data_IF_139575937850
#
_entry.id   IF_139575937850
#
_cell.length_a   1.000
_cell.length_b   1.000
_cell.length_c   1.000
_cell.angle_alpha   90.00
_cell.angle_beta   90.00
_cell.angle_gamma   90.00
#
_symmetry.space_group_name_H-M   'P 1'
#
loop_
_entity.id
_entity.type
_entity.pdbx_description
1 polymer ?
#
# COMPACT_ATOMS: atom_id res chain seq x y z
N UNK A 1 -2.50 -4.76 0.25
CA UNK A 1 -3.92 -4.51 0.10
C UNK A 1 -4.64 -5.50 0.72
N UNK A 2 -5.92 -5.58 0.85
CA UNK A 2 -6.71 -6.35 2.03
C UNK A 2 -6.97 -7.44 1.39
N UNK A 3 -6.46 -8.58 0.78
CA UNK A 3 -6.66 -9.72 -0.28
C UNK A 3 -7.12 -11.08 0.60
N UNK A 4 -6.59 -11.46 1.99
CA UNK A 4 -7.23 -12.06 2.83
C UNK A 4 -7.76 -11.37 4.18
N UNK A 5 -8.23 -12.07 4.81
CA UNK A 5 -8.60 -11.80 6.55
C UNK A 5 -9.83 -11.46 6.18
N UNK A 6 -10.61 -10.85 7.53
CA UNK A 6 -11.40 -10.16 7.77
C UNK A 6 -11.97 -9.33 7.12
N UNK A 7 -11.37 -8.17 6.86
CA UNK A 7 -11.15 -6.97 5.68
C UNK A 7 -11.49 -7.44 4.38
N UNK A 8 -10.96 -8.33 3.88
CA UNK A 8 -11.03 -9.12 2.67
C UNK A 8 -12.27 -8.18 1.62
N UNK A 9 -13.20 -7.90 1.92
CA UNK A 9 -14.79 -7.12 1.21
C UNK A 9 -14.17 -5.67 0.64
N UNK A 10 -13.51 -5.38 2.01
CA UNK A 10 -13.11 -3.97 1.43
C UNK A 10 -11.82 -3.53 0.91
N UNK A 11 -10.45 -4.65 0.90
CA UNK A 11 -9.51 -5.03 0.07
C UNK A 11 -10.08 -5.06 -1.31
N UNK A 12 -11.16 -5.09 -2.12
CA UNK A 12 -11.40 -5.61 -3.04
C UNK A 12 -11.80 -3.98 -3.96
N UNK A 13 -12.59 -2.66 -2.97
CA UNK A 13 -12.80 -1.84 -3.52
C UNK A 13 -11.59 -0.89 -3.00
N UNK A 14 -10.69 -0.97 -2.34
CA UNK A 14 -9.25 -0.71 -2.05
C UNK A 14 -8.04 -0.55 -3.78
N UNK A 15 -8.25 -1.77 -4.04
CA UNK A 15 -7.07 -2.16 -5.15
C UNK A 15 -8.16 -1.56 -6.67
N UNK A 16 -9.67 -1.64 -6.82
CA UNK A 16 -10.32 -1.13 -7.67
C UNK A 16 -10.19 0.48 -7.90
N UNK A 17 -10.25 1.19 -6.28
CA UNK A 17 -10.19 2.62 -6.65
C UNK A 17 -8.68 3.06 -6.80
N UNK A 18 -7.48 2.02 -5.80
CA UNK A 18 -6.08 2.53 -6.96
C UNK A 18 -6.24 2.73 -8.03
N UNK A 19 -6.38 1.21 -8.85
CA UNK A 19 -6.20 0.97 -10.14
C UNK A 19 -7.11 2.30 -11.15
N UNK A 20 -8.19 2.56 -10.86
CA UNK A 20 -8.69 3.58 -11.56
C UNK A 20 -8.29 4.98 -11.28
N UNK A 21 -7.79 5.47 -10.39
CA UNK A 21 -7.13 6.62 -9.73
C UNK A 21 -5.53 6.85 -10.43
N UNK A 22 -4.53 5.67 -10.48
CA UNK A 22 -3.42 5.50 -10.86
C UNK A 22 -3.60 5.54 -12.41
N UNK A 23 -4.17 4.56 -12.79
CA UNK A 23 -4.70 4.85 -14.49
C UNK A 23 -4.79 7.00 -14.88
N UNK A 24 -5.66 7.17 -14.33
CA UNK A 24 -6.13 8.54 -14.41
C UNK A 24 -5.12 9.65 -14.66
N UNK A 25 -4.01 9.42 -13.41
CA UNK A 25 -3.00 10.19 -12.80
C UNK A 25 -2.06 9.76 -13.96
N UNK A 26 -1.86 8.64 -14.79
CA UNK A 26 -0.68 8.17 -15.64
C UNK A 26 -1.39 8.51 -17.32
N UNK A 27 -2.63 8.90 -17.36
CA UNK A 27 -3.45 9.36 -18.63
C UNK A 27 -3.05 10.61 -18.46
N UNK A 28 -2.96 11.59 -17.42
CA UNK A 28 -3.04 12.96 -17.25
C UNK A 28 -1.22 13.22 -17.10
N UNK A 29 -0.48 12.51 -17.65
CA UNK A 29 1.45 12.90 -17.89
C UNK A 29 2.12 11.92 -16.56
N UNK A 30 1.47 11.55 -15.82
CA UNK A 30 2.18 10.97 -14.34
C UNK A 30 2.44 11.93 -13.45
N UNK A 31 3.76 11.54 -12.37
CA UNK A 31 3.56 12.54 -11.39
C UNK A 31 5.00 13.45 -12.10
N UNK A 32 5.12 14.63 -12.42
CA UNK A 32 6.16 15.06 -12.53
C UNK A 32 7.06 14.72 -14.44
N UNK A 33 5.81 14.15 -15.27
CA UNK A 33 6.37 13.44 -16.00
C UNK A 33 6.81 12.19 -15.68
N UNK A 34 6.90 11.38 -14.45
CA UNK A 34 6.90 10.04 -14.33
C UNK A 34 5.64 9.37 -14.03
N UNK A 35 5.59 7.95 -14.42
CA UNK A 35 4.32 7.20 -14.60
C UNK A 35 4.22 6.57 -13.32
N UNK A 36 3.10 6.70 -12.54
CA UNK A 36 3.27 5.58 -11.34
C UNK A 36 2.59 4.26 -11.80
N UNK A 37 3.78 3.31 -10.83
CA UNK A 37 3.57 1.76 -10.61
C UNK A 37 3.04 2.01 -9.56
N UNK A 38 2.36 0.87 -8.93
CA UNK A 38 1.83 0.10 -7.93
C UNK A 38 2.41 -1.09 -7.39
N UNK A 39 2.64 -1.17 -6.51
CA UNK A 39 3.16 -2.62 -5.71
C UNK A 39 2.13 -2.75 -5.11
N UNK A 40 1.40 -3.92 -4.88
CA UNK A 40 0.50 -4.57 -3.71
C UNK A 40 1.00 -5.68 -3.21
N UNK A 41 0.52 -5.53 -1.70
CA UNK A 41 1.22 -6.66 -0.89
C UNK A 41 0.02 -7.13 0.14
N UNK A 42 -0.04 -8.17 0.51
CA UNK A 42 -1.32 -8.27 1.53
C UNK A 42 -1.39 -8.70 2.59
N UNK A 43 -1.58 -7.69 3.73
CA UNK A 43 -1.29 -7.54 5.27
C UNK A 43 -1.75 -8.13 5.38
N UNK A 44 -3.01 -8.79 5.95
CA UNK A 44 -4.01 -10.16 5.93
C UNK A 44 -4.93 -9.48 7.11
N UNK A 45 -4.86 -8.39 7.31
CA UNK A 45 -5.84 -7.29 8.21
C UNK A 45 -4.85 -7.61 9.48
N UNK A 46 -3.64 -8.13 9.59
CA UNK A 46 -2.84 -8.48 10.96
C UNK A 46 -1.42 -7.43 10.94
N UNK A 47 -1.25 -6.96 11.61
CA UNK A 47 -0.37 -5.53 12.26
C UNK A 47 0.87 -5.96 12.54
N UNK A 48 1.14 -7.33 12.64
CA UNK A 48 2.66 -7.57 12.36
C UNK A 48 2.72 -7.93 10.74
N UNK A 49 2.38 -8.86 10.62
CA UNK A 49 2.12 -8.57 9.25
C UNK A 49 2.50 -7.25 8.10
N UNK A 50 1.55 -6.42 8.44
CA UNK A 50 1.78 -5.11 8.39
C UNK A 50 2.79 -4.39 8.22
N UNK A 51 3.31 -4.68 9.28
CA UNK A 51 4.93 -3.92 9.61
C UNK A 51 5.95 -4.29 8.43
N UNK A 52 5.60 -6.09 8.39
CA UNK A 52 7.26 -6.66 7.46
C UNK A 52 6.81 -6.15 6.47
N UNK A 53 5.28 -5.90 5.58
CA UNK A 53 4.89 -5.95 4.36
C UNK A 53 5.37 -3.90 4.23
N UNK A 54 5.25 -2.73 4.92
CA UNK A 54 5.91 -1.73 4.97
C UNK A 54 7.12 -1.69 4.97
N UNK A 55 8.22 -2.90 5.78
CA UNK A 55 9.52 -3.12 5.41
C UNK A 55 10.06 -3.40 4.40
N UNK A 56 9.46 -3.99 3.71
CA UNK A 56 9.74 -4.77 2.27
C UNK A 56 9.32 -3.60 0.93
N UNK A 57 8.33 -2.94 1.14
CA UNK A 57 8.69 -1.81 0.37
C UNK A 57 9.56 -0.71 0.42
N UNK A 58 10.25 -0.47 1.42
CA UNK A 58 11.47 0.15 1.48
C UNK A 58 12.78 -0.85 1.02
N UNK A 59 12.77 -1.91 1.41
CA UNK A 59 14.19 -2.30 1.42
C UNK A 59 14.42 -3.27 -0.04
N UNK A 60 13.21 -4.00 -0.40
CA UNK A 60 12.82 -4.80 -1.71
C UNK A 60 12.22 -4.20 -2.86
N UNK A 61 11.58 -3.36 -2.65
CA UNK A 61 10.69 -2.99 -3.90
C UNK A 61 11.08 -2.03 -4.06
N UNK A 62 11.94 -1.03 -3.19
CA UNK A 62 12.54 0.59 -3.17
C UNK A 62 11.36 1.57 -3.63
N UNK A 63 9.81 1.60 -3.07
CA UNK A 63 9.33 2.44 -3.23
C UNK A 63 9.42 3.40 -2.85
N UNK A 64 9.09 4.70 -3.73
CA UNK A 64 9.27 5.79 -2.90
C UNK A 64 7.72 6.47 -1.95
N UNK A 65 7.16 5.80 -2.21
CA UNK A 65 5.92 6.25 -1.64
C UNK A 65 5.37 4.72 -0.69
N UNK A 66 4.86 4.61 0.35
CA UNK A 66 3.61 3.62 0.77
C UNK A 66 2.30 4.66 1.17
N UNK A 67 1.49 3.49 0.30
CA UNK A 67 -0.09 4.06 0.81
C UNK A 67 -0.68 3.07 1.56
N UNK A 68 -1.05 3.28 2.63
CA UNK A 68 -1.86 2.09 3.10
C UNK A 68 -1.57 1.98 4.62
N UNK A 69 -1.83 1.69 5.82
CA UNK A 69 -3.09 -0.02 5.40
C UNK A 69 -4.29 0.79 5.67
N UNK A 70 -5.60 -0.25 5.22
CA UNK A 70 -6.80 0.38 5.28
C UNK A 70 -7.48 0.30 6.67
N UNK A 71 -6.99 -0.92 7.61
CA UNK A 71 -7.12 -1.08 8.88
C UNK A 71 -6.90 0.06 10.48
N UNK A 72 -7.46 0.59 10.83
CA UNK A 72 -6.44 1.43 11.88
C UNK A 72 -5.50 0.92 12.76
N UNK A 73 -6.06 -0.79 13.16
CA UNK A 73 -4.86 -1.06 13.99
C UNK A 73 -3.87 -1.61 13.37
N UNK A 74 -3.98 -1.83 12.01
CA UNK A 74 -2.67 -2.34 11.22
C UNK A 74 -1.62 -1.39 10.91
N UNK A 75 -2.45 0.24 10.88
CA UNK A 75 -1.61 1.30 10.63
C UNK A 75 -1.33 1.75 12.18
N UNK A 76 -1.89 1.51 12.62
CA UNK A 76 -1.04 1.76 14.57
C UNK A 76 0.16 0.78 14.35
N UNK A 77 0.30 -0.63 14.08
CA UNK A 77 1.52 -1.55 13.89
C UNK A 77 1.99 -1.41 13.05
N UNK A 78 1.82 -0.52 11.84
CA UNK A 78 2.94 -1.08 10.64
C UNK A 78 3.58 0.53 11.03
N UNK A 79 2.92 1.67 11.32
CA UNK A 79 3.88 3.07 11.32
C UNK A 79 5.21 3.16 11.88
N UNK A 80 5.50 2.52 12.90
CA UNK A 80 6.89 2.40 13.12
C UNK A 80 7.83 1.97 12.13
N UNK A 81 7.60 1.04 11.35
CA UNK A 81 8.22 0.07 10.37
C UNK A 81 8.47 1.39 9.41
N UNK A 82 7.40 1.98 9.27
CA UNK A 82 7.28 3.41 7.98
C UNK A 82 8.61 4.04 8.66
N UNK A 83 8.25 4.66 9.76
CA UNK A 83 9.22 5.81 10.55
C UNK A 83 10.69 5.23 10.83
N UNK A 84 10.98 3.91 11.05
CA UNK A 84 12.44 3.49 10.96
C UNK A 84 13.37 3.41 9.04
N UNK A 85 12.22 3.43 8.31
CA UNK A 85 12.98 2.95 6.99
C UNK A 85 12.88 4.09 6.03
N UNK A 86 13.27 5.29 6.83
CA UNK A 86 13.03 6.56 6.09
C UNK A 86 14.68 6.93 5.83
#
# INVERSE_FOLDING_TARGET
SHRTGIGAAYGRWYERTTAAAVKAINEAGGINGRPVEVIIEDDGTDPGRGAEVVGKFATQHKTDIVYGTLFSHVVIGSAPAAGEAK
#
